data_IF_244444812499
#
_entry.id   IF_244444812499
#
_cell.length_a   1.000
_cell.length_b   1.000
_cell.length_c   1.000
_cell.angle_alpha   90.00
_cell.angle_beta   90.00
_cell.angle_gamma   90.00
#
_symmetry.space_group_name_H-M   'P 1'
#
loop_
_entity.id
_entity.type
_entity.pdbx_description
1 polymer ?
#
# COMPACT_ATOMS: atom_id res chain seq x y z
N UNK A 1 -9.06 6.38 21.03
CA UNK A 1 -7.79 5.60 21.49
C UNK A 1 -7.04 6.14 22.71
N UNK A 2 -6.36 7.07 22.27
CA UNK A 2 -5.52 7.86 23.25
C UNK A 2 -5.86 7.92 24.54
N UNK A 3 -6.85 8.74 25.13
CA UNK A 3 -8.19 8.94 26.28
C UNK A 3 -8.15 7.28 26.96
N UNK A 4 -9.30 6.49 26.26
CA UNK A 4 -9.20 4.71 26.44
C UNK A 4 -8.07 4.39 27.07
N UNK A 5 -6.86 4.41 26.10
CA UNK A 5 -5.81 4.15 26.67
C UNK A 5 -4.86 4.38 27.97
N UNK A 6 -5.15 5.52 28.20
CA UNK A 6 -4.60 5.93 29.11
C UNK A 6 -5.01 6.00 30.68
N UNK A 7 -6.88 5.70 30.69
CA UNK A 7 -7.47 5.33 31.72
C UNK A 7 -7.65 4.06 31.64
N UNK A 8 -8.14 3.55 30.88
CA UNK A 8 -8.52 1.75 30.94
C UNK A 8 -7.24 0.90 30.65
N UNK A 9 -6.43 1.10 30.26
CA UNK A 9 -5.50 0.19 29.67
C UNK A 9 -5.28 -0.33 28.34
N UNK A 10 -4.17 -0.36 27.93
CA UNK A 10 -3.40 -0.99 26.35
C UNK A 10 -5.10 -1.86 25.78
N UNK A 11 -5.69 -2.77 26.26
CA UNK A 11 -6.54 -3.78 25.93
C UNK A 11 -8.16 -2.62 25.46
N UNK A 12 -8.58 -2.12 26.67
CA UNK A 12 -9.24 -1.31 26.27
C UNK A 12 -9.29 -0.26 25.44
N UNK A 13 -8.03 0.20 24.89
CA UNK A 13 -7.71 0.94 23.82
C UNK A 13 -7.99 0.79 22.49
N UNK A 14 -6.99 -0.71 22.48
CA UNK A 14 -6.88 -1.89 21.56
C UNK A 14 -8.59 -1.74 20.55
N UNK A 15 -9.41 -2.22 21.94
CA UNK A 15 -10.95 -2.59 21.82
C UNK A 15 -11.59 -1.50 21.06
N UNK A 16 -11.87 -0.21 21.77
CA UNK A 16 -11.69 0.89 21.19
C UNK A 16 -11.33 1.02 19.67
N UNK A 17 -10.29 1.16 19.23
CA UNK A 17 -9.76 0.97 18.01
C UNK A 17 -10.39 -0.14 17.14
N UNK A 18 -10.63 -1.04 17.32
CA UNK A 18 -11.83 -2.01 16.65
C UNK A 18 -12.36 -1.74 16.12
N UNK A 19 -13.54 -1.29 17.27
CA UNK A 19 -14.98 -1.22 17.64
C UNK A 19 -15.00 0.21 16.32
N UNK A 20 -14.45 1.21 16.20
CA UNK A 20 -14.57 2.68 15.83
C UNK A 20 -14.23 1.83 14.13
N UNK A 21 -13.35 1.39 13.98
CA UNK A 21 -12.62 0.71 12.53
C UNK A 21 -13.39 0.06 12.05
N UNK A 22 -14.06 -0.87 12.86
CA UNK A 22 -15.71 -1.49 12.20
C UNK A 22 -16.58 -0.89 11.87
N UNK A 23 -17.31 0.05 12.59
CA UNK A 23 -18.36 0.99 12.40
C UNK A 23 -17.94 2.03 11.15
N UNK A 24 -16.49 2.40 11.29
CA UNK A 24 -16.15 3.35 9.93
C UNK A 24 -16.13 2.49 8.34
N UNK A 25 -15.77 0.91 8.80
CA UNK A 25 -15.84 0.06 7.65
C UNK A 25 -17.40 -0.33 7.23
N UNK A 26 -18.12 -0.20 8.18
CA UNK A 26 -19.77 -0.57 8.17
C UNK A 26 -20.55 0.70 6.84
N UNK A 27 -20.29 1.61 8.01
CA UNK A 27 -20.63 3.28 7.54
C UNK A 27 -20.02 3.54 6.01
N UNK A 28 -18.79 2.96 5.78
CA UNK A 28 -18.40 3.31 4.22
C UNK A 28 -18.82 2.37 3.49
N UNK A 29 -19.05 1.00 4.11
CA UNK A 29 -19.89 0.27 2.94
C UNK A 29 -21.54 0.73 2.39
N UNK A 30 -21.77 1.27 3.80
CA UNK A 30 -23.18 1.79 3.24
C UNK A 30 -23.38 2.73 2.79
N UNK A 31 -22.46 3.94 2.73
CA UNK A 31 -22.58 5.33 1.88
C UNK A 31 -22.29 4.77 0.53
N UNK A 32 -20.62 3.88 0.15
CA UNK A 32 -20.32 3.53 -0.96
C UNK A 32 -21.13 2.77 -1.63
N UNK A 33 -21.33 2.10 -1.25
CA UNK A 33 -22.24 0.76 -1.66
C UNK A 33 -21.74 -0.29 -2.81
N UNK A 34 -20.97 -0.45 -2.81
CA UNK A 34 -19.30 -0.93 -3.48
C UNK A 34 -18.27 -1.55 -1.96
N UNK A 35 -18.52 -2.71 -2.00
CA UNK A 35 -17.40 -3.41 -1.02
C UNK A 35 -15.82 -2.88 -1.95
N UNK A 36 -14.99 -2.17 -1.19
CA UNK A 36 -14.16 -1.78 -2.08
C UNK A 36 -13.16 -2.85 -2.17
N UNK A 37 -13.24 -3.42 -3.32
CA UNK A 37 -12.83 -4.49 -4.12
C UNK A 37 -11.25 -4.90 -3.69
N UNK A 38 -10.44 -3.86 -3.77
CA UNK A 38 -9.28 -3.98 -3.45
C UNK A 38 -8.88 -4.67 -1.83
N UNK A 39 -9.74 -4.39 -0.55
CA UNK A 39 -9.51 -4.79 0.56
C UNK A 39 -9.93 -6.20 0.85
N UNK A 40 -10.66 -6.40 -0.41
CA UNK A 40 -11.55 -7.15 -0.03
C UNK A 40 -10.96 -8.96 -0.70
N UNK A 41 -10.37 -8.10 -1.81
CA UNK A 41 -9.04 -8.70 -2.52
C UNK A 41 -8.14 -9.08 -1.89
N UNK A 42 -7.53 -8.06 -1.53
CA UNK A 42 -6.52 -8.34 -0.37
C UNK A 42 -6.80 -9.22 1.47
N UNK A 43 -7.69 -9.27 1.77
CA UNK A 43 -7.99 -9.34 2.66
C UNK A 43 -8.25 -11.44 2.66
N UNK A 44 -8.90 -11.65 1.51
CA UNK A 44 -9.34 -12.78 1.18
C UNK A 44 -7.56 -13.93 0.78
N UNK A 45 -6.79 -12.74 -0.44
CA UNK A 45 -5.68 -13.05 -0.02
C UNK A 45 -4.86 -13.35 1.22
N UNK A 46 -4.96 -12.65 1.79
CA UNK A 46 -4.11 -12.63 3.45
C UNK A 46 -4.65 -13.47 4.40
N UNK A 47 -6.25 -13.80 4.15
CA UNK A 47 -6.29 -15.38 4.80
C UNK A 47 -6.28 -16.15 4.53
N UNK A 48 -6.13 -16.73 3.01
CA UNK A 48 -5.91 -17.93 2.46
C UNK A 48 -4.68 -18.25 2.85
N UNK A 49 -3.08 -17.09 2.95
CA UNK A 49 -1.81 -17.18 2.80
C UNK A 49 -1.44 -17.79 4.09
N UNK A 50 -2.13 -16.58 4.97
CA UNK A 50 -1.87 -17.07 6.84
C UNK A 50 -2.51 -18.29 7.01
N UNK A 51 -3.48 -18.54 6.64
CA UNK A 51 -3.88 -20.11 7.14
C UNK A 51 -2.97 -20.91 6.56
N UNK A 52 -2.31 -20.92 5.18
CA UNK A 52 -1.76 -22.08 4.69
C UNK A 52 -0.11 -22.15 5.90
N UNK A 53 0.03 -20.69 5.71
CA UNK A 53 1.45 -20.66 6.52
C UNK A 53 0.65 -21.44 7.91
N UNK A 54 0.03 -21.15 8.90
CA UNK A 54 -0.56 -21.93 10.13
C UNK A 54 -0.02 -23.33 9.72
N UNK A 55 -1.24 -23.54 8.85
CA UNK A 55 -1.03 -25.18 8.62
C UNK A 55 0.54 -25.60 8.57
N UNK A 56 1.16 -25.21 7.25
CA UNK A 56 2.35 -25.74 6.76
C UNK A 56 3.72 -25.46 8.09
N UNK A 57 3.14 -24.30 8.54
CA UNK A 57 4.43 -24.46 9.91
C UNK A 57 5.51 -23.33 9.29
N UNK A 58 5.54 -23.03 8.10
CA UNK A 58 6.42 -22.63 7.21
C UNK A 58 6.75 -21.19 6.56
N UNK A 59 7.27 -19.98 6.80
CA UNK A 59 7.24 -18.61 7.04
C UNK A 59 7.45 -18.27 5.54
N UNK A 60 7.68 -19.24 4.43
CA UNK A 60 7.97 -18.85 3.11
C UNK A 60 7.19 -18.15 2.75
N UNK A 61 5.84 -19.16 2.64
CA UNK A 61 4.18 -18.20 2.63
C UNK A 61 4.31 -17.00 2.49
N UNK A 62 4.77 -16.89 3.54
CA UNK A 62 4.25 -14.67 3.54
C UNK A 62 5.43 -14.46 2.61
N UNK A 63 6.51 -14.86 2.27
CA UNK A 63 7.58 -14.45 1.33
C UNK A 63 7.11 -13.94 0.19
N UNK A 64 6.44 -15.47 -0.30
CA UNK A 64 6.49 -15.94 -1.75
C UNK A 64 5.07 -15.44 -2.01
N UNK A 65 3.98 -14.68 -1.45
CA UNK A 65 2.42 -13.76 -1.26
C UNK A 65 3.38 -12.38 -1.50
N UNK A 66 4.03 -11.78 -0.63
CA UNK A 66 4.59 -10.47 -1.23
C UNK A 66 4.95 -10.11 -2.15
N UNK A 67 6.29 -11.07 -3.14
CA UNK A 67 6.56 -11.23 -3.97
C UNK A 67 5.52 -11.47 -5.40
N UNK A 68 4.41 -12.20 -5.11
CA UNK A 68 3.32 -12.67 -6.29
C UNK A 68 2.89 -10.65 -6.24
N UNK A 69 2.34 -10.58 -4.85
CA UNK A 69 1.18 -9.50 -4.84
C UNK A 69 2.23 -8.44 -5.52
N UNK A 70 3.42 -7.96 -5.46
CA UNK A 70 4.20 -6.70 -5.69
C UNK A 70 4.03 -7.01 -7.51
N UNK A 71 4.40 -8.08 -8.21
CA UNK A 71 4.97 -8.81 -8.99
C UNK A 71 3.58 -8.36 -9.95
N UNK A 72 2.22 -8.98 -8.98
CA UNK A 72 1.18 -8.64 -9.75
C UNK A 72 0.38 -7.67 -10.15
N UNK A 73 1.08 -6.50 -8.99
CA UNK A 73 0.74 -5.20 -9.24
C UNK A 73 1.56 -4.39 -10.34
N UNK A 74 2.62 -4.58 -10.29
CA UNK A 74 3.81 -4.01 -11.21
C UNK A 74 3.11 -4.38 -12.93
N UNK A 75 2.89 -5.75 -12.91
CA UNK A 75 2.47 -6.29 -14.49
C UNK A 75 1.68 -5.73 -14.84
N UNK A 76 0.18 -5.09 -13.77
CA UNK A 76 -1.22 -4.55 -14.03
C UNK A 76 -1.14 -3.28 -14.75
N UNK A 77 0.18 -2.18 -13.71
CA UNK A 77 0.32 -1.01 -13.73
C UNK A 77 0.80 -1.13 -14.91
N UNK A 78 1.96 -1.85 -15.72
CA UNK A 78 2.33 -1.21 -16.38
C UNK A 78 1.79 -2.34 -17.94
N UNK A 79 0.91 -2.99 -17.85
CA UNK A 79 -0.56 -3.55 -18.86
C UNK A 79 -1.43 -1.91 -18.65
N UNK A 80 -1.54 -1.46 -18.04
CA UNK A 80 -2.10 -0.43 -17.85
C UNK A 80 -1.87 1.00 -18.87
N UNK A 81 -0.49 0.74 -18.85
CA UNK A 81 0.54 2.04 -18.80
C UNK A 81 0.46 1.71 -20.24
N UNK A 82 0.29 0.32 -21.11
CA UNK A 82 0.72 0.04 -22.27
C UNK A 82 -0.60 0.16 -23.19
N UNK A 83 -1.59 0.09 -22.00
CA UNK A 83 -3.21 0.28 -22.86
C UNK A 83 -3.92 1.50 -22.72
N UNK A 84 -2.89 2.59 -22.18
CA UNK A 84 -3.34 4.14 -21.69
C UNK A 84 -4.60 3.84 -20.85
N UNK A 85 -4.97 3.10 -19.99
CA UNK A 85 -6.12 2.92 -19.17
C UNK A 85 -4.92 3.14 -17.93
N UNK A 86 -4.71 4.61 -17.60
CA UNK A 86 -3.94 4.78 -16.17
C UNK A 86 -4.86 4.31 -15.12
N UNK A 87 -4.06 3.48 -14.45
CA UNK A 87 -4.88 2.57 -13.33
C UNK A 87 -5.36 4.15 -12.15
N UNK A 88 -3.87 4.67 -11.77
CA UNK A 88 -3.97 5.59 -10.90
C UNK A 88 -5.12 6.44 -11.42
N UNK A 89 -5.25 7.11 -12.74
CA UNK A 89 -6.09 8.23 -13.02
C UNK A 89 -7.72 7.60 -13.14
N UNK A 90 -8.02 6.28 -12.64
CA UNK A 90 -9.43 5.57 -12.46
C UNK A 90 -9.25 5.77 -10.72
N UNK A 91 -8.81 5.12 -10.05
CA UNK A 91 -8.65 5.39 -8.76
C UNK A 91 -8.63 6.33 -8.36
N UNK A 92 -7.60 7.50 -8.43
CA UNK A 92 -7.75 8.82 -7.81
C UNK A 92 -7.79 10.24 -8.97
N UNK A 93 -8.36 9.72 -9.90
CA UNK A 93 -8.71 11.37 -10.75
C UNK A 93 -9.98 11.82 -10.28
N UNK A 94 -10.57 11.28 -9.06
CA UNK A 94 -11.99 12.23 -9.06
C UNK A 94 -11.34 13.39 -7.85
N UNK A 95 -10.00 12.73 -7.07
CA UNK A 95 -9.69 13.48 -6.03
C UNK A 95 -8.66 14.34 -5.86
N UNK A 96 -7.73 14.27 -7.19
CA UNK A 96 -6.66 15.21 -7.57
C UNK A 96 -6.82 15.20 -9.40
N UNK A 97 -6.45 16.39 -9.67
CA UNK A 97 -6.62 16.78 -10.78
C UNK A 97 -4.97 16.88 -11.58
N UNK A 98 -4.48 16.12 -11.92
CA UNK A 98 -3.51 16.08 -12.59
C UNK A 98 -3.37 16.14 -14.38
N UNK A 99 -2.13 16.64 -14.70
CA UNK A 99 -2.25 16.62 -16.35
C UNK A 99 -2.10 14.99 -16.43
N UNK A 100 -1.76 14.62 -17.71
CA UNK A 100 -1.92 13.67 -18.80
C UNK A 100 -0.66 12.95 -18.10
N UNK A 101 0.41 14.01 -18.84
CA UNK A 101 1.81 13.67 -18.25
C UNK A 101 1.74 13.16 -17.06
N UNK A 102 1.24 13.88 -15.90
CA UNK A 102 1.27 13.81 -14.49
C UNK A 102 1.18 11.94 -13.86
N UNK A 103 0.13 12.04 -14.66
CA UNK A 103 -0.89 10.48 -14.75
C UNK A 103 0.36 9.34 -14.91
N UNK A 104 0.71 9.52 -16.34
CA UNK A 104 1.48 8.50 -17.24
C UNK A 104 2.75 8.70 -16.17
N UNK A 105 3.49 9.83 -15.94
CA UNK A 105 4.76 9.46 -15.09
C UNK A 105 4.68 9.38 -13.67
N UNK A 106 3.36 9.06 -13.05
CA UNK A 106 3.16 8.39 -11.71
C UNK A 106 2.39 7.12 -11.83
N UNK A 107 2.26 6.70 -12.72
CA UNK A 107 2.06 5.34 -13.04
C UNK A 107 2.90 4.56 -13.41
N UNK A 108 3.82 5.07 -14.24
CA UNK A 108 5.59 4.39 -14.67
C UNK A 108 6.35 4.37 -13.70
N UNK A 109 6.17 5.42 -12.70
CA UNK A 109 7.38 5.59 -11.62
C UNK A 109 6.81 4.65 -10.82
N UNK A 110 5.56 4.19 -10.39
CA UNK A 110 5.10 3.40 -9.16
C UNK A 110 5.10 2.22 -10.14
N UNK A 111 4.95 1.64 -10.96
CA UNK A 111 5.02 0.54 -12.19
C UNK A 111 6.59 -0.13 -11.63
N UNK A 112 7.41 0.62 -11.82
CA UNK A 112 8.91 0.38 -12.04
C UNK A 112 9.85 0.23 -10.31
N UNK A 113 8.80 1.24 -9.50
CA UNK A 113 9.04 0.98 -7.92
C UNK A 113 8.66 -0.60 -7.44
N UNK A 114 7.14 -1.09 -8.01
CA UNK A 114 7.12 -2.29 -7.53
C UNK A 114 7.52 -3.29 -7.97
N UNK A 115 7.96 -3.16 -9.82
CA UNK A 115 9.00 -4.55 -10.05
C UNK A 115 10.21 -4.23 -9.50
N UNK A 116 11.16 -2.98 -9.43
CA UNK A 116 12.21 -3.12 -8.41
C UNK A 116 11.74 -3.84 -6.88
N UNK A 117 11.27 -3.90 -6.38
CA UNK A 117 10.71 -4.10 -4.84
C UNK A 117 10.44 -5.08 -5.23
N UNK A 118 9.37 -6.05 -6.13
CA UNK A 118 9.58 -8.04 -6.44
C UNK A 118 10.70 -8.29 -6.64
N UNK A 119 11.29 -7.89 -7.65
CA UNK A 119 13.25 -8.33 -7.94
C UNK A 119 14.08 -8.48 -6.50
N UNK A 120 14.07 -7.28 -6.09
CA UNK A 120 14.95 -7.12 -4.70
C UNK A 120 14.68 -8.13 -3.63
N UNK A 121 13.20 -8.18 -3.48
CA UNK A 121 12.54 -9.01 -2.49
C UNK A 121 12.93 -10.74 -2.73
N UNK A 122 12.62 -11.07 -4.10
CA UNK A 122 12.94 -12.13 -4.28
C UNK A 122 14.52 -12.64 -4.38
N UNK A 123 15.76 -11.78 -4.83
CA UNK A 123 17.04 -11.79 -4.59
C UNK A 123 17.07 -11.93 -3.64
N UNK A 124 16.19 -11.36 -2.16
CA UNK A 124 16.74 -11.27 -0.69
C UNK A 124 16.32 -13.11 -0.40
N UNK A 125 14.92 -13.22 -0.89
CA UNK A 125 14.35 -14.06 -0.88
C UNK A 125 15.49 -15.49 -1.29
N UNK A 126 15.78 -15.83 -2.15
CA UNK A 126 16.89 -16.90 -2.95
C UNK A 126 18.11 -17.06 -2.29
N UNK A 127 18.47 -15.90 -2.18
CA UNK A 127 19.92 -15.71 -1.75
C UNK A 127 19.93 -15.83 -0.33
N UNK A 128 18.92 -15.92 0.52
CA UNK A 128 18.93 -16.03 2.37
C UNK A 128 17.93 -17.06 2.65
N UNK A 129 17.06 -17.73 1.63
CA UNK A 129 16.60 -19.28 1.68
C UNK A 129 17.28 -19.98 2.63
N UNK A 130 18.88 -20.40 2.42
CA UNK A 130 19.22 -21.32 3.72
C UNK A 130 19.69 -20.76 4.72
N UNK A 131 20.31 -19.21 4.82
CA UNK A 131 20.84 -18.68 5.59
C UNK A 131 20.31 -19.26 7.37
N UNK A 132 21.02 -19.26 8.11
CA UNK A 132 20.99 -20.20 9.46
C UNK A 132 22.77 -18.98 10.12
N UNK A 133 22.16 -18.17 10.74
CA UNK A 133 23.41 -17.30 11.44
C UNK A 133 22.95 -17.41 12.72
N UNK A 134 23.76 -17.80 13.82
CA UNK A 134 24.13 -18.05 14.88
C UNK A 134 24.76 -16.64 15.61
N UNK A 135 23.94 -15.56 16.23
CA UNK A 135 24.27 -14.18 16.83
C UNK A 135 23.12 -14.51 17.65
N UNK A 136 23.86 -13.54 18.98
CA UNK A 136 22.75 -13.10 20.25
C UNK A 136 22.30 -14.55 20.82
N UNK A 137 22.71 -15.40 20.66
CA UNK A 137 22.19 -16.45 21.55
C UNK A 137 21.00 -16.96 20.71
N UNK A 138 20.95 -16.58 19.20
CA UNK A 138 19.33 -16.61 18.88
C UNK A 138 20.03 -17.27 17.29
N UNK A 139 19.02 -18.39 16.98
CA UNK A 139 19.09 -18.28 15.32
C UNK A 139 18.52 -17.65 14.66
N UNK A 140 19.37 -17.25 13.92
CA UNK A 140 18.38 -16.13 12.83
C UNK A 140 18.48 -16.82 11.50
N UNK A 141 17.05 -17.25 10.83
CA UNK A 141 16.36 -17.88 9.96
C UNK A 141 16.58 -17.08 8.69
N UNK A 142 16.49 -16.84 7.67
CA UNK A 142 16.53 -16.42 6.19
C UNK A 142 15.18 -15.46 5.93
N UNK A 143 13.96 -15.55 7.13
CA UNK A 143 13.01 -14.96 7.12
C UNK A 143 13.32 -14.01 7.87
N UNK A 144 13.69 -14.01 9.33
CA UNK A 144 14.64 -12.95 10.20
C UNK A 144 15.16 -12.12 9.25
N UNK A 145 16.10 -12.07 8.69
CA UNK A 145 16.68 -11.39 7.55
C UNK A 145 15.90 -10.61 6.60
N UNK A 146 15.23 -11.52 5.77
CA UNK A 146 14.34 -10.74 5.03
C UNK A 146 13.44 -9.77 6.06
N UNK A 147 12.85 -10.15 7.16
CA UNK A 147 12.05 -9.08 7.83
C UNK A 147 13.41 -7.89 7.92
N UNK A 148 14.46 -7.52 8.21
CA UNK A 148 15.34 -6.84 8.98
C UNK A 148 15.41 -6.14 7.54
N UNK A 149 15.99 -6.53 6.45
CA UNK A 149 15.70 -6.51 5.04
C UNK A 149 14.44 -5.23 5.04
N UNK A 150 13.14 -5.84 5.24
CA UNK A 150 12.49 -4.64 5.22
C UNK A 150 12.37 -3.42 5.99
N UNK A 151 12.54 -4.12 7.23
CA UNK A 151 12.36 -2.97 8.23
C UNK A 151 13.45 -1.75 7.74
N UNK A 152 15.18 -1.88 7.76
CA UNK A 152 15.96 -1.22 7.15
C UNK A 152 16.40 -0.92 5.69
N UNK A 153 16.08 -1.20 5.15
CA UNK A 153 15.91 -1.26 3.34
C UNK A 153 14.44 -0.81 2.59
N UNK A 154 13.75 -1.34 2.45
CA UNK A 154 12.49 -1.46 1.95
C UNK A 154 11.67 -0.17 2.52
N UNK A 155 11.67 0.03 3.87
CA UNK A 155 10.38 1.11 4.39
C UNK A 155 11.21 2.55 4.35
N UNK A 156 12.69 2.85 4.38
CA UNK A 156 13.24 4.14 4.38
C UNK A 156 13.21 3.94 3.03
N UNK A 157 13.67 3.42 2.13
CA UNK A 157 13.59 3.17 0.57
C UNK A 157 12.41 3.77 -0.03
N UNK A 158 11.20 3.29 0.67
CA UNK A 158 9.76 3.58 0.17
C UNK A 158 9.32 4.90 0.67
N UNK A 159 9.86 5.64 1.93
CA UNK A 159 9.28 6.52 2.04
C UNK A 159 10.26 8.02 1.53
N UNK A 160 11.62 7.85 1.22
CA UNK A 160 12.12 8.83 0.24
C UNK A 160 11.54 9.06 -1.25
N UNK A 161 11.56 7.41 -1.62
CA UNK A 161 10.74 7.42 -3.00
C UNK A 161 9.28 8.04 -2.97
N UNK A 162 8.50 7.60 -2.07
CA UNK A 162 7.14 8.39 -1.97
C UNK A 162 7.24 10.31 -1.67
N UNK A 163 8.42 10.31 -1.43
CA UNK A 163 8.69 12.53 -0.79
C UNK A 163 9.37 12.75 -2.29
N UNK A 164 10.21 11.83 -3.02
CA UNK A 164 10.43 12.46 -4.10
C UNK A 164 9.14 12.44 -5.56
N UNK A 165 8.40 11.36 -5.38
CA UNK A 165 7.45 11.09 -6.05
C UNK A 165 6.53 12.43 -6.04
N UNK A 166 6.27 12.56 -4.99
CA UNK A 166 4.98 13.90 -4.32
C UNK A 166 5.82 15.06 -5.27
N UNK A 167 6.98 15.39 -4.84
CA UNK A 167 7.83 16.27 -5.23
C UNK A 167 7.87 16.78 -6.95
N UNK A 168 7.83 15.38 -7.41
CA UNK A 168 7.38 15.41 -9.60
C UNK A 168 5.84 15.76 -9.52
N UNK A 169 5.19 14.66 -8.34
CA UNK A 169 3.84 15.18 -8.82
C UNK A 169 2.97 16.95 -8.75
N UNK A 170 3.74 17.31 -7.51
CA UNK A 170 3.65 18.80 -7.28
C UNK A 170 3.66 19.83 -8.59
N UNK A 171 4.82 19.61 -9.24
CA UNK A 171 4.97 19.94 -10.54
C UNK A 171 4.16 19.91 -11.90
N UNK A 172 2.76 18.84 -11.88
CA UNK A 172 1.82 18.60 -12.50
C UNK A 172 0.50 18.46 -12.16
N UNK A 173 0.53 19.13 -10.86
CA UNK A 173 -1.00 19.32 -10.21
C UNK A 173 -1.83 20.58 -11.32
N UNK A 174 -3.00 20.19 -11.86
CA UNK A 174 -3.90 21.29 -12.07
C UNK A 174 -4.12 22.25 -11.24
N UNK A 175 -4.47 23.10 -11.21
CA UNK A 175 -5.22 24.46 -10.51
C UNK A 175 -6.43 23.90 -10.47
N UNK A 176 -6.81 24.12 -9.23
CA UNK A 176 -8.41 23.66 -8.96
C UNK A 176 -9.16 24.57 -9.88
N UNK A 177 -10.24 23.84 -10.36
CA UNK A 177 -11.12 24.53 -11.06
C UNK A 177 -11.61 25.26 -10.37
N UNK A 178 -11.45 26.32 -10.85
CA UNK A 178 -12.25 27.80 -10.10
C UNK A 178 -13.44 27.80 -9.92
N UNK A 179 -13.86 27.43 -8.95
CA UNK A 179 -15.12 27.34 -8.88
C UNK A 179 -15.97 28.86 -8.98
N UNK A 180 -16.57 28.94 -10.49
CA UNK A 180 -16.74 29.89 -10.99
C UNK A 180 -17.78 31.04 -9.86
N UNK A 181 -16.98 32.10 -9.59
CA UNK A 181 -17.38 33.30 -8.94
C UNK A 181 -18.61 33.93 -9.68
N UNK A 182 -18.97 32.70 -10.09
CA UNK A 182 -20.29 33.52 -11.56
C UNK A 182 -21.49 33.82 -10.73
N UNK A 183 -21.33 35.42 -10.19
CA UNK A 183 -23.03 35.92 -9.85
C UNK A 183 -23.48 35.62 -8.82
N UNK A 184 -23.29 36.46 -7.56
CA UNK A 184 -24.58 37.69 -7.42
C UNK A 184 -24.50 38.75 -7.07
N UNK A 185 -25.08 39.44 -8.04
CA UNK A 185 -24.66 41.16 -8.33
C UNK A 185 -26.55 41.58 -8.50
N UNK A 186 -26.31 42.23 -6.91
CA UNK A 186 -27.57 43.18 -6.91
C UNK A 186 -27.29 44.14 -7.15
N UNK A 187 -27.66 44.33 -8.58
CA UNK A 187 -28.13 45.79 -9.46
C UNK A 187 -29.38 45.64 -9.11
N UNK A 188 -30.17 46.94 -8.09
CA UNK A 188 -31.22 47.53 -8.23
C UNK A 188 -32.20 47.02 -6.58
#
# INVERSE_FOLDING_TARGET
MFLVNGIYGIAAGTWALIICTVISLAVTLWVLGRPPVMPFIAGAVSVTFGTLTLITGDAMWVQIKVTLFNALVALLLWIGLRTGKNFFRFVFGKTFGYTEEGWYKLTRNVALFFLATAVVNEAVRLGFADANYRALNRVFTGVDIWILFKIFIVMPFTGIFFWWQVRILQKYRLPEPAVSKSRSDPSH
#
